data_IF_332286749291
#
_entry.id   IF_332286749291
#
_cell.length_a   1.000
_cell.length_b   1.000
_cell.length_c   1.000
_cell.angle_alpha   90.00
_cell.angle_beta   90.00
_cell.angle_gamma   90.00
#
_symmetry.space_group_name_H-M   'P 1'
#
loop_
_entity.id
_entity.type
_entity.pdbx_description
1 polymer ?
#
# COMPACT_ATOMS: atom_id res chain seq x y z
N UNK A 1 32.22 -10.29 9.42
CA UNK A 1 31.10 -11.22 8.39
C UNK A 1 31.55 -10.58 7.25
N UNK A 2 31.05 -11.53 6.15
CA UNK A 2 30.43 -11.10 4.44
C UNK A 2 28.93 -11.76 4.86
N UNK A 3 28.09 -10.89 4.44
CA UNK A 3 26.92 -11.46 4.37
C UNK A 3 26.04 -11.12 2.70
N UNK A 4 25.53 -12.38 2.21
CA UNK A 4 25.02 -12.54 0.77
C UNK A 4 23.11 -12.25 1.11
N UNK A 5 22.97 -10.99 0.03
CA UNK A 5 21.29 -10.96 -0.28
C UNK A 5 21.19 -11.12 -1.28
N UNK A 6 20.07 -11.77 -1.70
CA UNK A 6 19.34 -11.72 -3.16
C UNK A 6 17.74 -11.06 -2.58
N UNK A 7 16.94 -10.48 -3.85
CA UNK A 7 15.41 -10.61 -3.58
C UNK A 7 14.65 -11.49 -4.83
N UNK A 8 14.25 -12.31 -4.40
CA UNK A 8 13.12 -13.57 -4.93
C UNK A 8 11.52 -13.26 -5.24
N UNK A 9 11.24 -13.61 -6.23
CA UNK A 9 9.76 -13.82 -6.20
C UNK A 9 9.05 -12.28 -7.17
N UNK A 10 7.86 -11.96 -6.91
CA UNK A 10 7.85 -10.97 -7.53
C UNK A 10 8.19 -9.27 -6.73
N UNK A 11 8.40 -8.09 -7.61
CA UNK A 11 8.92 -7.19 -6.95
C UNK A 11 7.88 -6.62 -5.54
N UNK A 12 8.04 -5.87 -5.42
CA UNK A 12 6.86 -5.29 -4.26
C UNK A 12 7.85 -3.57 -3.74
N UNK A 13 7.09 -2.77 -3.41
CA UNK A 13 7.48 -1.32 -2.24
C UNK A 13 8.61 -1.82 -1.09
N UNK A 14 9.65 -1.04 -1.32
CA UNK A 14 9.94 -1.26 -0.03
C UNK A 14 11.24 -2.59 0.19
N UNK A 15 11.70 -3.49 -1.23
CA UNK A 15 13.01 -4.15 -1.39
C UNK A 15 14.01 -3.13 -0.94
N UNK A 16 14.40 -1.87 -1.46
CA UNK A 16 15.24 -1.29 -1.79
C UNK A 16 15.32 -0.95 -0.55
N UNK A 17 14.50 -0.54 0.61
CA UNK A 17 14.61 0.05 1.57
C UNK A 17 14.76 -0.82 2.54
N UNK A 18 14.81 -2.56 2.61
CA UNK A 18 15.34 -3.63 3.24
C UNK A 18 16.40 -4.07 2.80
N UNK A 19 17.15 -3.49 1.71
CA UNK A 19 18.40 -3.82 1.00
C UNK A 19 19.24 -2.57 1.70
N UNK A 20 19.06 -1.57 1.61
CA UNK A 20 19.44 -0.71 2.69
C UNK A 20 19.80 -0.55 3.64
N UNK A 21 18.88 -1.15 4.51
CA UNK A 21 18.84 -1.26 6.27
C UNK A 21 19.74 -2.35 6.01
N UNK A 22 20.27 -2.93 5.26
CA UNK A 22 20.78 -4.74 5.71
C UNK A 22 22.47 -3.78 5.43
N UNK A 23 22.70 -3.43 4.08
CA UNK A 23 23.73 -2.46 4.19
C UNK A 23 24.13 -1.36 5.09
N UNK A 24 23.64 -0.74 5.78
CA UNK A 24 23.68 0.16 6.55
C UNK A 24 24.22 0.01 7.95
N UNK A 25 23.41 -1.78 8.04
CA UNK A 25 23.46 -1.78 9.71
C UNK A 25 25.06 -2.61 9.83
N UNK A 26 25.29 -3.49 8.37
CA UNK A 26 26.08 -5.16 8.28
C UNK A 26 27.57 -3.35 8.54
N UNK A 27 28.10 -2.54 7.55
CA UNK A 27 28.93 -1.77 7.98
C UNK A 27 28.64 -0.75 8.68
N UNK A 28 28.30 -0.01 9.51
CA UNK A 28 27.76 1.04 10.47
C UNK A 28 28.11 0.13 11.59
N UNK A 29 27.37 -0.91 11.82
CA UNK A 29 27.12 -1.49 13.35
C UNK A 29 28.42 -2.79 13.40
N UNK A 30 28.53 -3.64 12.59
CA UNK A 30 29.65 -4.63 12.67
C UNK A 30 31.05 -4.42 11.80
N UNK A 31 30.89 -3.46 11.10
CA UNK A 31 31.99 -3.86 10.53
C UNK A 31 31.91 -4.67 8.88
N UNK A 32 31.09 -5.00 8.78
CA UNK A 32 30.92 -6.00 7.75
C UNK A 32 30.58 -5.97 6.36
N UNK A 33 30.69 -6.84 5.40
CA UNK A 33 31.05 -6.81 4.00
C UNK A 33 29.67 -6.95 3.62
N UNK A 34 28.59 -6.55 2.30
CA UNK A 34 27.70 -7.23 2.00
C UNK A 34 28.15 -7.54 0.34
N UNK A 35 27.34 -8.51 -0.13
CA UNK A 35 27.36 -9.11 -1.42
C UNK A 35 26.07 -9.07 -1.88
N UNK A 36 25.75 -8.71 -2.92
CA UNK A 36 24.39 -8.71 -3.57
C UNK A 36 23.99 -9.35 -4.56
N UNK A 37 23.53 -10.73 -4.95
CA UNK A 37 23.32 -11.41 -5.69
C UNK A 37 21.71 -11.09 -6.54
N UNK A 38 22.49 -11.39 -7.68
CA UNK A 38 21.35 -10.18 -8.83
C UNK A 38 20.37 -11.44 -8.97
N UNK A 39 18.80 -10.47 -9.31
CA UNK A 39 18.58 -11.91 -9.71
C UNK A 39 17.51 -12.82 -9.36
N UNK A 40 17.80 -12.80 -7.81
CA UNK A 40 17.45 -13.62 -6.99
C UNK A 40 18.00 -14.57 -6.95
N UNK A 41 17.37 -16.04 -6.57
CA UNK A 41 18.23 -17.03 -6.80
C UNK A 41 18.81 -17.96 -7.83
N UNK A 42 18.55 -17.23 -9.05
CA UNK A 42 19.22 -17.49 -10.07
C UNK A 42 20.57 -16.64 -10.55
N UNK A 43 20.82 -15.21 -10.53
CA UNK A 43 21.90 -15.07 -10.21
C UNK A 43 23.23 -15.59 -8.93
N UNK A 44 22.22 -16.42 -8.14
CA UNK A 44 23.32 -16.73 -6.76
C UNK A 44 23.83 -18.48 -7.43
N UNK A 45 23.00 -18.81 -8.38
CA UNK A 45 23.16 -20.11 -8.83
C UNK A 45 24.19 -19.82 -9.86
N UNK A 46 23.81 -18.59 -10.90
CA UNK A 46 25.09 -17.99 -11.93
C UNK A 46 26.39 -17.15 -11.20
N UNK A 47 26.42 -17.01 -10.18
CA UNK A 47 27.24 -16.31 -9.99
C UNK A 47 27.39 -14.89 -9.74
N UNK A 48 26.33 -14.40 -10.08
CA UNK A 48 25.91 -13.09 -10.33
C UNK A 48 25.54 -12.12 -9.65
N UNK A 49 26.71 -11.59 -9.20
CA UNK A 49 27.20 -10.47 -7.62
C UNK A 49 27.57 -9.25 -8.08
N UNK A 50 27.10 -8.10 -7.65
CA UNK A 50 27.91 -7.14 -7.04
C UNK A 50 28.26 -6.62 -5.61
N UNK A 51 29.31 -6.05 -4.93
CA UNK A 51 29.43 -5.26 -3.94
C UNK A 51 28.57 -4.71 -3.38
N UNK A 52 27.50 -4.19 -2.37
CA UNK A 52 26.99 -3.57 -2.03
C UNK A 52 27.98 -2.63 -0.80
N UNK A 53 28.07 -1.39 -1.14
CA UNK A 53 28.86 0.17 -0.39
C UNK A 53 27.96 0.59 0.56
N UNK A 54 28.16 0.98 1.80
CA UNK A 54 27.46 2.01 1.99
C UNK A 54 27.84 3.91 1.69
N UNK A 55 26.53 3.96 0.97
CA UNK A 55 27.56 5.13 -0.18
C UNK A 55 26.17 6.22 -0.37
N UNK A 56 26.10 7.24 -1.10
CA UNK A 56 25.22 7.77 -1.70
C UNK A 56 24.17 6.96 -2.71
N UNK A 57 25.03 6.08 -3.45
CA UNK A 57 23.69 4.92 -3.94
C UNK A 57 22.77 4.64 -3.05
N UNK A 58 23.60 4.07 -1.96
CA UNK A 58 22.32 3.55 -0.91
C UNK A 58 21.58 4.29 -0.41
N UNK A 59 22.58 5.36 -0.26
CA UNK A 59 20.60 6.34 0.57
C UNK A 59 19.96 6.64 -0.38
N UNK A 60 19.83 6.65 -1.62
CA UNK A 60 18.96 6.81 -2.56
C UNK A 60 18.08 6.12 -2.63
N UNK A 61 18.57 4.59 -1.87
CA UNK A 61 17.18 3.53 -2.13
C UNK A 61 16.43 3.47 -1.00
N UNK A 62 15.93 4.60 -0.51
CA UNK A 62 15.07 4.42 0.52
C UNK A 62 13.58 4.69 0.11
N UNK A 63 13.70 5.50 -0.74
CA UNK A 63 12.07 6.26 -1.03
C UNK A 63 11.86 5.21 -2.95
N UNK A 64 12.97 4.58 -3.44
CA UNK A 64 13.13 3.55 -4.50
C UNK A 64 12.20 2.55 -4.93
N UNK A 65 10.96 2.63 -5.54
CA UNK A 65 10.15 1.20 -5.77
C UNK A 65 11.31 0.51 -6.45
N UNK A 66 11.37 -0.92 -6.62
CA UNK A 66 11.22 -2.25 -6.77
C UNK A 66 12.82 -2.09 -6.11
N UNK A 67 13.26 -3.00 -6.72
CA UNK A 67 14.59 -3.67 -6.53
C UNK A 67 16.05 -3.32 -7.20
N UNK A 68 16.74 -2.48 -6.78
CA UNK A 68 18.03 -2.75 -7.04
C UNK A 68 19.30 -3.81 -7.96
N UNK A 69 18.71 -4.73 -7.38
CA UNK A 69 19.89 -6.43 -7.74
C UNK A 69 18.50 -6.72 -8.67
N UNK A 70 17.31 -6.78 -9.20
CA UNK A 70 16.94 -7.57 -9.53
C UNK A 70 15.91 -8.39 -9.19
N UNK A 71 15.15 -9.15 -9.74
CA UNK A 71 14.47 -10.45 -9.23
C UNK A 71 14.05 -11.74 -10.27
N UNK A 72 14.18 -12.74 -10.26
CA UNK A 72 13.85 -13.58 -11.10
C UNK A 72 13.22 -15.02 -10.22
N UNK A 73 12.13 -15.64 -10.97
CA UNK A 73 11.87 -16.58 -10.88
C UNK A 73 12.94 -17.91 -11.64
N UNK A 74 12.37 -19.39 -10.77
CA UNK A 74 13.56 -20.27 -10.70
C UNK A 74 12.31 -21.48 -10.13
N UNK A 75 12.38 -22.36 -11.48
CA UNK A 75 11.72 -23.32 -11.26
C UNK A 75 12.28 -24.36 -9.83
N UNK A 76 11.08 -24.45 -8.82
CA UNK A 76 11.43 -25.25 -7.69
C UNK A 76 12.32 -26.45 -7.79
N UNK A 77 12.25 -27.38 -9.14
CA UNK A 77 12.93 -28.24 -9.31
C UNK A 77 14.05 -28.41 -9.63
N UNK A 78 14.67 -27.28 -10.30
CA UNK A 78 16.09 -26.64 -11.01
C UNK A 78 16.61 -26.17 -9.91
N UNK A 79 15.94 -25.36 -9.06
CA UNK A 79 16.65 -24.96 -7.79
C UNK A 79 16.99 -26.09 -6.83
N UNK A 80 16.56 -26.86 -6.19
CA UNK A 80 16.63 -27.79 -5.64
C UNK A 80 17.57 -28.75 -5.98
N UNK A 81 17.53 -29.28 -7.32
CA UNK A 81 19.10 -29.77 -7.92
C UNK A 81 20.10 -29.41 -7.61
N UNK A 82 20.23 -27.56 -7.70
CA UNK A 82 20.97 -26.43 -7.69
C UNK A 82 21.90 -26.40 -6.42
N UNK A 83 21.41 -27.21 -5.30
CA UNK A 83 21.49 -26.66 -4.11
C UNK A 83 23.27 -26.80 -3.68
N UNK A 84 24.02 -27.82 -4.02
CA UNK A 84 25.50 -27.87 -3.88
C UNK A 84 26.07 -26.61 -4.65
N UNK A 85 25.54 -26.41 -5.71
CA UNK A 85 26.07 -25.15 -6.63
C UNK A 85 25.81 -23.88 -5.93
N UNK A 86 24.77 -23.62 -4.79
CA UNK A 86 24.93 -22.58 -4.33
C UNK A 86 25.57 -22.69 -3.27
N UNK A 87 25.82 -23.60 -2.64
CA UNK A 87 26.62 -23.87 -1.71
C UNK A 87 27.82 -23.38 -1.40
N UNK A 88 28.51 -24.04 -2.84
CA UNK A 88 30.02 -23.62 -3.47
C UNK A 88 30.14 -22.25 -3.57
N UNK A 89 29.03 -21.91 -4.32
CA UNK A 89 28.96 -20.12 -4.67
C UNK A 89 29.10 -19.22 -3.74
N UNK A 90 28.36 -19.52 -2.79
CA UNK A 90 28.77 -18.78 -1.19
C UNK A 90 29.70 -19.09 -0.42
N UNK A 91 30.49 -20.24 -0.23
CA UNK A 91 31.57 -20.51 -0.02
C UNK A 91 32.64 -19.84 -0.54
N UNK A 92 32.68 -20.00 -2.09
CA UNK A 92 33.83 -18.98 -2.84
C UNK A 92 33.83 -17.64 -2.83
N UNK A 93 32.75 -17.32 -2.58
CA UNK A 93 32.84 -16.05 -1.63
C UNK A 93 32.43 -15.23 -0.55
N UNK A 94 33.19 -16.70 -0.08
CA UNK A 94 33.06 -16.47 1.80
C UNK A 94 32.25 -15.48 2.36
N UNK A 95 30.65 -16.42 1.89
CA UNK A 95 29.80 -15.73 2.65
C UNK A 95 29.06 -16.38 3.59
N UNK A 96 29.14 -15.96 5.04
CA UNK A 96 28.87 -16.29 6.36
C UNK A 96 27.27 -16.54 6.91
N UNK A 97 26.56 -15.59 5.91
CA UNK A 97 25.46 -15.36 6.45
C UNK A 97 24.73 -15.20 4.96
N UNK A 98 23.60 -15.93 4.52
CA UNK A 98 22.80 -15.45 2.96
C UNK A 98 21.51 -14.67 4.15
N UNK A 99 20.81 -13.67 2.95
CA UNK A 99 19.62 -12.97 3.52
C UNK A 99 18.55 -12.86 2.25
N UNK A 100 17.96 -14.07 2.26
CA UNK A 100 16.98 -14.33 1.27
C UNK A 100 15.65 -13.33 1.58
N UNK A 101 15.29 -12.45 0.56
CA UNK A 101 14.02 -11.91 0.99
C UNK A 101 13.30 -11.79 -0.27
N UNK A 102 12.19 -12.34 0.33
CA UNK A 102 11.42 -12.67 -0.80
C UNK A 102 9.73 -13.54 0.07
N UNK A 103 9.06 -13.76 -1.26
CA UNK A 103 7.70 -14.08 -0.21
C UNK A 103 8.29 -15.98 -0.31
N UNK A 104 6.68 -16.39 -0.42
CA UNK A 104 6.37 -18.37 -0.17
C UNK A 104 7.88 -18.86 -0.78
N UNK A 105 7.77 -19.16 -1.83
CA UNK A 105 8.82 -19.80 -2.67
C UNK A 105 10.53 -19.35 -2.39
N UNK A 106 10.61 -18.44 -2.04
CA UNK A 106 12.03 -17.64 -1.82
C UNK A 106 12.14 -18.26 -0.28
N UNK A 107 11.16 -17.99 0.47
CA UNK A 107 11.53 -18.19 2.24
C UNK A 107 11.57 -20.24 2.06
N UNK A 108 10.86 -20.77 1.19
CA UNK A 108 10.93 -22.09 0.99
C UNK A 108 12.17 -22.79 0.73
N UNK A 109 13.02 -21.75 -0.27
CA UNK A 109 14.16 -22.21 -0.51
C UNK A 109 15.22 -21.41 0.02
N UNK A 110 14.68 -20.96 1.16
CA UNK A 110 16.08 -20.39 2.09
C UNK A 110 15.88 -21.66 3.21
N UNK A 111 14.43 -22.38 3.39
CA UNK A 111 15.02 -23.43 4.57
C UNK A 111 15.39 -24.44 3.82
N UNK A 112 15.59 -24.89 2.99
CA UNK A 112 16.08 -25.91 2.19
C UNK A 112 17.88 -25.80 2.82
N UNK A 113 18.43 -24.85 1.96
CA UNK A 113 19.59 -24.46 2.91
C UNK A 113 19.87 -24.47 4.37
N UNK A 114 18.89 -23.59 5.01
CA UNK A 114 18.92 -24.43 6.80
C UNK A 114 19.17 -25.61 7.04
N UNK A 115 18.14 -26.54 6.28
CA UNK A 115 18.52 -27.84 6.53
C UNK A 115 19.90 -28.78 6.60
N UNK A 116 20.46 -28.00 5.27
CA UNK A 116 21.75 -28.09 4.71
C UNK A 116 22.75 -27.62 5.75
N UNK A 117 22.27 -27.04 6.65
CA UNK A 117 23.05 -26.32 7.95
C UNK A 117 23.91 -24.57 7.26
N UNK A 118 23.18 -24.10 6.21
CA UNK A 118 23.45 -23.23 5.64
C UNK A 118 23.45 -21.80 6.58
N UNK A 119 23.62 -21.00 6.99
CA UNK A 119 23.29 -19.60 7.62
C UNK A 119 22.17 -18.85 7.50
N UNK A 120 21.01 -18.66 6.92
CA UNK A 120 20.38 -18.29 6.52
C UNK A 120 19.23 -17.09 7.61
N UNK A 121 19.21 -16.20 7.29
CA UNK A 121 17.81 -15.10 7.93
C UNK A 121 17.10 -14.75 6.78
N UNK A 122 15.83 -15.35 6.34
CA UNK A 122 14.68 -14.92 5.48
C UNK A 122 14.31 -13.62 6.20
N UNK A 123 13.81 -12.71 5.08
CA UNK A 123 12.69 -11.97 5.37
C UNK A 123 12.11 -11.73 4.34
N UNK A 124 10.59 -11.86 4.70
CA UNK A 124 8.87 -11.94 3.94
C UNK A 124 9.04 -10.61 3.79
N UNK A 125 8.51 -11.09 2.49
CA UNK A 125 8.28 -10.07 0.93
C UNK A 125 7.36 -10.48 0.07
N UNK A 126 6.05 -9.70 0.66
CA UNK A 126 4.74 -10.11 -0.37
C UNK A 126 4.09 -9.03 -0.18
N UNK A 127 2.99 -8.06 -1.53
CA UNK A 127 1.64 -7.52 -0.92
C UNK A 127 1.07 -8.22 -0.53
N UNK A 128 0.80 -9.26 -0.82
CA UNK A 128 -0.62 -10.29 -0.37
C UNK A 128 -1.29 -10.54 1.36
N UNK A 129 0.33 -10.21 1.72
CA UNK A 129 0.09 -10.33 3.18
C UNK A 129 -0.18 -11.68 3.31
N UNK A 130 0.39 -12.66 2.70
CA UNK A 130 0.17 -14.12 2.98
C UNK A 130 1.11 -15.53 3.71
N UNK A 131 1.87 -14.68 4.63
CA UNK A 131 3.37 -15.31 5.00
C UNK A 131 3.11 -15.72 6.44
N UNK A 132 3.00 -17.24 6.89
CA UNK A 132 3.04 -17.27 8.42
C UNK A 132 3.84 -16.39 9.12
N UNK A 133 3.41 -16.71 10.70
CA UNK A 133 4.34 -15.87 11.42
C UNK A 133 4.31 -14.53 11.46
N UNK A 134 3.92 -13.77 10.88
CA UNK A 134 4.08 -12.09 10.77
C UNK A 134 2.38 -11.43 10.19
N UNK A 135 2.25 -10.66 11.21
CA UNK A 135 1.11 -10.08 11.09
C UNK A 135 0.83 -9.19 10.05
N UNK A 136 1.61 -8.33 9.36
CA UNK A 136 2.39 -7.46 8.00
C UNK A 136 3.54 -7.87 7.65
N UNK A 137 3.64 -7.96 6.24
CA UNK A 137 4.90 -8.34 5.14
C UNK A 137 4.35 -6.55 4.67
N UNK A 138 6.33 -5.94 4.47
CA UNK A 138 6.42 -5.14 3.84
C UNK A 138 6.15 -5.17 2.33
N UNK A 139 5.71 -4.26 1.32
CA UNK A 139 5.33 -3.83 0.24
C UNK A 139 3.39 -3.81 0.17
N UNK A 140 2.87 -4.80 1.01
CA UNK A 140 1.38 -4.98 1.98
C UNK A 140 0.52 -3.46 2.10
N UNK A 141 1.53 -2.73 2.70
CA UNK A 141 0.39 -0.93 3.07
C UNK A 141 0.77 -0.01 1.63
N UNK A 142 1.69 -0.47 1.35
CA UNK A 142 1.54 0.41 -0.25
C UNK A 142 1.02 -0.51 -1.48
N UNK A 143 0.89 -1.19 -1.19
CA UNK A 143 -0.10 -2.22 -2.53
C UNK A 143 -1.75 -1.82 -1.92
N UNK A 144 -1.79 -1.55 -0.37
CA UNK A 144 -3.56 -1.34 0.04
C UNK A 144 -3.34 0.34 -0.17
N UNK A 145 -2.59 1.12 0.32
CA UNK A 145 -2.87 2.68 -0.40
C UNK A 145 -2.96 2.56 -1.56
N UNK A 146 -2.30 2.45 -2.51
CA UNK A 146 -2.70 1.95 -4.08
C UNK A 146 -3.65 1.70 -4.54
N UNK A 147 -4.51 0.83 -4.04
CA UNK A 147 -5.97 0.05 -3.99
C UNK A 147 -6.84 1.09 -3.77
N UNK A 148 -6.24 1.75 -2.55
CA UNK A 148 -7.60 2.48 -1.63
C UNK A 148 -7.94 3.62 -2.88
N UNK A 149 -6.62 4.52 -2.72
CA UNK A 149 -6.60 5.62 -3.71
C UNK A 149 -7.15 5.13 -4.90
N UNK A 150 -6.99 4.20 -5.85
CA UNK A 150 -7.64 3.72 -7.04
C UNK A 150 -8.92 3.87 -7.06
N UNK A 151 -9.75 3.07 -5.77
CA UNK A 151 -11.27 2.40 -5.54
C UNK A 151 -11.59 4.15 -5.66
N UNK A 152 -10.96 5.36 -4.55
CA UNK A 152 -11.53 6.73 -3.96
C UNK A 152 -11.97 6.94 -5.52
N UNK A 153 -10.98 7.23 -6.08
CA UNK A 153 -11.39 8.27 -7.66
C UNK A 153 -12.12 7.45 -8.66
N UNK A 154 -12.44 5.94 -8.55
CA UNK A 154 -13.79 5.65 -8.80
C UNK A 154 -14.91 5.97 -8.75
N UNK A 155 -14.92 6.21 -7.01
CA UNK A 155 -16.50 6.78 -6.79
C UNK A 155 -16.97 8.02 -7.56
N UNK A 156 -15.95 8.93 -7.71
CA UNK A 156 -16.51 10.51 -8.33
C UNK A 156 -17.53 10.21 -10.15
N UNK A 157 -16.60 8.60 -10.26
CA UNK A 157 -17.25 8.55 -11.91
C UNK A 157 -18.11 7.63 -11.96
N UNK A 158 -18.36 6.97 -10.77
CA UNK A 158 -19.53 6.03 -10.86
C UNK A 158 -20.79 6.44 -10.54
N UNK A 159 -20.39 7.59 -9.76
CA UNK A 159 -21.61 8.80 -8.96
C UNK A 159 -22.23 9.24 -10.22
N UNK A 160 -21.23 10.31 -10.78
CA UNK A 160 -21.75 10.76 -12.11
C UNK A 160 -22.21 9.92 -13.11
N UNK A 161 -21.92 8.96 -13.21
CA UNK A 161 -22.70 8.09 -14.87
C UNK A 161 -23.68 6.63 -14.38
N UNK A 162 -24.38 6.70 -12.85
CA UNK A 162 -24.87 5.87 -12.83
C UNK A 162 -24.64 4.63 -12.70
N UNK A 163 -23.31 3.83 -12.18
CA UNK A 163 -22.63 2.50 -12.83
C UNK A 163 -22.05 1.94 -11.88
N UNK A 164 -21.98 0.24 -12.37
CA UNK A 164 -21.29 -0.54 -11.38
C UNK A 164 -19.99 -0.91 -11.76
N UNK A 165 -19.25 -0.26 -10.51
CA UNK A 165 -17.21 -0.48 -11.27
C UNK A 165 -17.39 -1.72 -10.08
N UNK A 166 -16.51 -2.76 -11.18
CA UNK A 166 -15.94 -3.55 -10.41
C UNK A 166 -14.41 -3.43 -10.50
N UNK A 167 -13.40 -3.59 -9.43
CA UNK A 167 -12.32 -3.24 -9.32
C UNK A 167 -11.78 -4.62 -8.56
N UNK A 168 -10.78 -4.99 -10.03
CA UNK A 168 -10.24 -6.22 -9.35
C UNK A 168 -8.39 -5.66 -8.85
N UNK A 169 -8.33 -6.24 -7.68
CA UNK A 169 -7.14 -6.05 -6.94
C UNK A 169 -6.16 -6.94 -6.88
N UNK A 170 -4.85 -6.81 -6.99
CA UNK A 170 -4.79 -8.33 -6.15
C UNK A 170 -4.51 -8.84 -4.83
N UNK A 171 -3.32 -10.23 -4.39
CA UNK A 171 -3.92 -10.69 -3.56
C UNK A 171 -3.59 -12.45 -3.72
N UNK A 172 -3.41 -12.85 -4.82
CA UNK A 172 -3.58 -14.24 -5.37
C UNK A 172 -4.86 -14.70 -4.50
N UNK A 173 -4.23 -15.68 -3.58
CA UNK A 173 -5.03 -16.47 -2.55
C UNK A 173 -5.33 -16.07 -1.54
N UNK A 174 -5.00 -15.23 -1.07
CA UNK A 174 -5.32 -13.85 -0.05
C UNK A 174 -6.13 -12.90 -0.59
N UNK A 175 -7.39 -12.36 0.68
CA UNK A 175 -8.42 -11.51 0.23
C UNK A 175 -7.65 -10.07 0.78
N UNK A 176 -6.72 -9.89 2.02
CA UNK A 176 -6.18 -8.68 2.55
C UNK A 176 -5.79 -7.43 1.90
N UNK A 177 -5.93 -7.34 1.03
CA UNK A 177 -5.92 -6.29 0.01
C UNK A 177 -7.16 -6.02 -0.35
N UNK A 178 -8.12 -6.68 -1.06
CA UNK A 178 -9.10 -6.40 -1.57
C UNK A 178 -10.89 -6.12 -0.06
N UNK A 179 -10.38 -6.91 0.89
CA UNK A 179 -11.06 -6.84 2.25
C UNK A 179 -10.66 -5.20 2.53
N UNK A 180 -9.33 -4.69 3.02
CA UNK A 180 -8.90 -3.77 3.37
C UNK A 180 -9.16 -2.57 2.76
N UNK A 181 -8.93 -2.51 1.51
CA UNK A 181 -8.88 -1.38 0.59
C UNK A 181 -10.58 -1.25 -0.06
N UNK A 182 -11.54 -1.68 0.01
CA UNK A 182 -12.86 -2.25 0.22
C UNK A 182 -13.41 -1.56 1.29
N UNK A 183 -13.25 -1.86 2.48
CA UNK A 183 -13.41 -1.36 3.86
C UNK A 183 -13.24 0.34 3.96
N UNK A 184 -12.10 0.42 3.17
CA UNK A 184 -11.27 2.00 3.58
C UNK A 184 -12.12 2.38 2.86
N UNK A 185 -12.27 2.44 1.50
CA UNK A 185 -12.68 2.66 0.41
C UNK A 185 -14.90 2.64 0.43
N UNK A 186 -15.02 2.43 1.32
CA UNK A 186 -16.48 2.27 1.36
C UNK A 186 -16.90 1.62 0.32
N UNK A 187 -16.35 0.47 -0.31
CA UNK A 187 -16.85 -0.75 -1.19
C UNK A 187 -17.96 -1.08 -0.65
N UNK A 188 -19.17 -1.41 -1.54
CA UNK A 188 -20.27 -1.76 -1.25
C UNK A 188 -20.48 -3.17 -0.88
N UNK A 189 -19.48 -4.06 -2.10
CA UNK A 189 -19.43 -5.22 -1.63
C UNK A 189 -17.55 -5.35 -1.59
N UNK A 190 -17.47 -6.63 -1.30
CA UNK A 190 -15.89 -7.33 -1.41
C UNK A 190 -15.94 -8.85 -1.98
N UNK A 191 -15.47 -9.23 -2.57
CA UNK A 191 -14.86 -10.59 -3.07
C UNK A 191 -13.48 -11.17 -2.39
N UNK A 192 -13.40 -12.26 -1.71
CA UNK A 192 -12.77 -12.91 -1.30
C UNK A 192 -12.05 -13.56 -2.06
N UNK A 193 -11.01 -14.45 -1.94
CA UNK A 193 -10.61 -16.07 -2.24
C UNK A 193 -10.68 -17.01 -1.23
N UNK A 194 -11.20 -16.23 0.41
CA UNK A 194 -11.68 -17.00 1.15
C UNK A 194 -13.14 -17.85 1.68
N UNK A 195 -13.76 -16.32 0.82
CA UNK A 195 -15.26 -16.69 0.99
C UNK A 195 -15.82 -17.07 -0.62
N UNK A 196 -16.21 -18.26 -1.26
CA UNK A 196 -17.03 -18.27 -2.64
C UNK A 196 -18.09 -17.42 -2.87
N UNK A 197 -18.24 -16.83 -3.94
CA UNK A 197 -19.17 -15.52 -4.05
C UNK A 197 -20.44 -16.07 -5.19
N UNK A 198 -21.74 -15.93 -4.37
CA UNK A 198 -22.95 -16.08 -5.66
C UNK A 198 -23.30 -14.95 -6.39
N UNK A 199 -23.06 -15.50 -7.98
CA UNK A 199 -23.67 -14.58 -8.77
C UNK A 199 -25.08 -13.83 -9.04
N UNK A 200 -25.53 -14.46 -8.17
CA UNK A 200 -27.46 -14.34 -8.02
C UNK A 200 -27.35 -13.16 -6.59
N UNK A 201 -26.75 -13.15 -5.70
CA UNK A 201 -26.39 -12.73 -4.63
C UNK A 201 -25.91 -11.37 -5.18
N UNK A 202 -24.77 -11.50 -5.76
CA UNK A 202 -24.32 -10.32 -6.16
C UNK A 202 -25.58 -9.24 -6.63
N UNK A 203 -26.11 -9.95 -7.99
CA UNK A 203 -26.52 -9.45 -8.86
C UNK A 203 -28.27 -8.53 -7.64
N UNK A 204 -28.43 -9.52 -6.47
CA UNK A 204 -29.45 -8.73 -5.90
C UNK A 204 -28.87 -7.71 -5.29
N UNK A 205 -27.77 -7.58 -4.30
CA UNK A 205 -27.51 -6.55 -3.94
C UNK A 205 -27.24 -5.20 -4.82
N UNK A 206 -26.97 -5.73 -6.19
CA UNK A 206 -26.86 -4.62 -7.33
C UNK A 206 -28.48 -3.99 -7.23
N UNK A 207 -28.99 -4.59 -7.76
CA UNK A 207 -30.42 -4.12 -7.80
C UNK A 207 -30.82 -3.85 -6.45
N UNK A 208 -31.31 -4.31 -5.62
CA UNK A 208 -31.49 -3.67 -4.20
C UNK A 208 -30.97 -2.43 -4.42
N UNK A 209 -29.56 -1.92 -3.57
CA UNK A 209 -29.03 -0.82 -3.98
C UNK A 209 -29.50 0.59 -5.23
N UNK A 210 -29.67 -0.04 -6.29
CA UNK A 210 -30.47 0.95 -6.94
C UNK A 210 -31.58 0.81 -6.86
N UNK A 211 -32.67 0.10 -6.32
CA UNK A 211 -33.86 0.00 -6.37
C UNK A 211 -34.49 1.16 -4.71
N UNK A 212 -32.97 1.15 -4.01
CA UNK A 212 -33.05 2.42 -3.20
C UNK A 212 -32.75 3.81 -3.10
N UNK A 213 -32.82 3.64 -4.43
CA UNK A 213 -32.23 5.21 -5.06
C UNK A 213 -30.59 5.89 -4.86
N UNK A 214 -29.82 4.28 -5.26
CA UNK A 214 -28.62 5.09 -4.92
C UNK A 214 -28.12 5.10 -6.09
N UNK A 215 -26.97 6.26 -6.59
CA UNK A 215 -26.65 6.31 -8.13
C UNK A 215 -26.00 5.24 -8.39
N UNK A 216 -24.53 4.71 -7.72
CA UNK A 216 -23.53 4.09 -8.02
C UNK A 216 -23.49 2.63 -7.31
N UNK A 217 -23.15 1.49 -7.50
CA UNK A 217 -22.48 0.09 -6.89
C UNK A 217 -20.68 0.05 -7.11
N UNK A 218 -20.15 0.11 -6.10
CA UNK A 218 -18.80 -0.19 -6.17
C UNK A 218 -18.52 -2.02 -5.66
N UNK A 219 -17.80 -2.85 -6.05
CA UNK A 219 -17.68 -4.29 -5.41
C UNK A 219 -15.94 -4.12 -6.33
N UNK A 220 -15.34 -4.61 -5.31
CA UNK A 220 -13.78 -4.62 -5.32
C UNK A 220 -13.65 -6.33 -5.03
N UNK A 221 -12.82 -6.76 -5.82
CA UNK A 221 -12.81 -8.54 -6.41
C UNK A 221 -11.46 -8.87 -6.15
N UNK A 222 -11.26 -9.27 -5.37
CA UNK A 222 -9.83 -10.47 -4.93
C UNK A 222 -9.35 -10.81 -6.70
N UNK A 223 -8.29 -10.76 -7.16
CA UNK A 223 -7.99 -12.06 -8.58
C UNK A 223 -8.29 -13.33 -8.35
N UNK A 224 -7.99 -13.81 -7.17
CA UNK A 224 -8.72 -15.40 -7.03
C UNK A 224 -9.94 -15.57 -5.89
N UNK A 225 -10.92 -14.87 -6.40
CA UNK A 225 -12.23 -14.78 -5.98
C UNK A 225 -12.89 -15.82 -6.38
N UNK A 226 -13.74 -16.60 -6.05
CA UNK A 226 -13.85 -18.12 -6.87
C UNK A 226 -16.00 -17.79 -6.75
N UNK A 227 -16.33 -17.99 -7.41
CA UNK A 227 -17.85 -18.22 -7.83
C UNK A 227 -18.33 -19.37 -6.60
N UNK A 228 -19.27 -19.59 -5.76
CA UNK A 228 -19.80 -20.91 -5.80
C UNK A 228 -20.04 -21.92 -6.17
N UNK A 229 -19.83 -23.03 -5.92
CA UNK A 229 -20.46 -24.02 -7.03
C UNK A 229 -21.65 -24.01 -7.91
N UNK A 230 -22.01 -24.24 -9.16
CA UNK A 230 -23.15 -24.32 -10.07
C UNK A 230 -23.30 -22.22 -10.09
N UNK A 231 -22.69 -21.39 -9.34
CA UNK A 231 -23.43 -20.37 -9.90
C UNK A 231 -22.49 -19.46 -10.87
N UNK A 232 -21.41 -19.71 -11.16
CA UNK A 232 -20.42 -19.47 -12.45
C UNK A 232 -19.09 -20.23 -12.58
N UNK A 233 -19.10 -20.65 -14.08
CA UNK A 233 -17.91 -20.55 -14.61
C UNK A 233 -16.57 -19.69 -14.65
N UNK A 234 -15.73 -20.08 -14.27
CA UNK A 234 -14.59 -19.10 -14.40
C UNK A 234 -13.52 -19.73 -15.68
N UNK A 235 -13.32 -19.44 -16.44
CA UNK A 235 -11.88 -19.53 -17.39
C UNK A 235 -10.88 -20.22 -16.81
N UNK A 236 -10.43 -21.17 -17.07
CA UNK A 236 -8.72 -21.53 -16.74
C UNK A 236 -7.84 -21.36 -17.55
N UNK A 237 -6.92 -20.38 -16.75
CA UNK A 237 -5.74 -19.79 -17.07
C UNK A 237 -4.62 -21.01 -17.54
N UNK A 238 -4.73 -22.26 -16.96
CA UNK A 238 -3.47 -22.91 -16.75
C UNK A 238 -2.58 -22.97 -15.85
N UNK A 239 -1.24 -23.45 -15.49
CA UNK A 239 -0.61 -22.93 -14.54
C UNK A 239 0.54 -22.77 -15.59
N UNK A 240 1.63 -21.91 -14.83
CA UNK A 240 2.94 -21.38 -15.73
C UNK A 240 4.18 -22.20 -15.61
N UNK A 241 5.18 -22.17 -15.94
CA UNK A 241 6.84 -22.67 -16.35
C UNK A 241 7.55 -22.76 -14.71
N UNK A 242 6.39 -22.11 -14.05
CA UNK A 242 6.99 -22.24 -12.41
C UNK A 242 5.77 -22.53 -11.52
N UNK A 243 5.07 -23.27 -11.79
CA UNK A 243 3.68 -24.25 -11.10
C UNK A 243 2.90 -23.09 -10.69
N UNK A 244 2.80 -21.68 -10.96
CA UNK A 244 1.76 -20.92 -10.55
C UNK A 244 0.65 -21.11 -11.44
N UNK A 245 -0.64 -20.97 -10.86
CA UNK A 245 -1.99 -20.48 -11.52
C UNK A 245 -2.13 -19.36 -12.23
N UNK A 246 -2.50 -19.33 -13.31
CA UNK A 246 -2.86 -17.91 -13.99
C UNK A 246 -4.28 -18.01 -14.06
N UNK A 247 -4.55 -16.39 -13.36
CA UNK A 247 -5.70 -15.69 -13.09
C UNK A 247 -6.49 -15.10 -14.26
N UNK A 248 -7.84 -14.96 -14.43
CA UNK A 248 -8.44 -14.96 -15.99
C UNK A 248 -9.20 -13.57 -16.28
N UNK A 249 -8.69 -13.29 -15.07
CA UNK A 249 -9.63 -11.35 -14.80
C UNK A 249 -11.61 -12.23 -14.30
N UNK A 250 -11.38 -12.14 -13.10
CA UNK A 250 -12.78 -12.79 -12.35
C UNK A 250 -13.62 -11.41 -12.38
N UNK A 251 -13.20 -10.32 -12.47
CA UNK A 251 -14.14 -9.01 -12.52
C UNK A 251 -14.44 -8.90 -14.10
N UNK A 252 -14.12 -9.17 -14.70
CA UNK A 252 -14.63 -9.09 -16.63
C UNK A 252 -15.53 -10.19 -16.48
N UNK A 253 -15.01 -11.45 -16.33
CA UNK A 253 -16.27 -12.55 -16.59
C UNK A 253 -17.20 -12.18 -15.59
N UNK A 254 -17.18 -11.83 -14.44
CA UNK A 254 -18.62 -11.24 -13.36
C UNK A 254 -19.03 -10.37 -14.19
N UNK A 255 -18.10 -9.08 -15.09
CA UNK A 255 -19.40 -7.69 -15.44
C UNK A 255 -20.21 -8.31 -16.49
N UNK A 256 -20.31 -9.58 -17.38
CA UNK A 256 -20.52 -10.15 -17.92
C UNK A 256 -22.00 -10.68 -17.35
N UNK A 257 -22.05 -11.39 -16.90
CA UNK A 257 -23.15 -12.14 -15.76
C UNK A 257 -23.78 -10.71 -15.22
N UNK A 258 -23.68 -9.71 -14.55
CA UNK A 258 -24.02 -8.85 -13.80
C UNK A 258 -24.95 -8.38 -14.98
N UNK A 259 -23.89 -7.42 -16.49
CA UNK A 259 -25.27 -6.95 -17.67
C UNK A 259 -26.04 -7.72 -17.81
N UNK A 260 -26.00 -8.99 -17.85
CA UNK A 260 -26.73 -9.67 -18.53
C UNK A 260 -27.97 -9.99 -17.77
N UNK A 261 -28.08 -9.75 -16.15
CA UNK A 261 -28.96 -10.27 -15.37
C UNK A 261 -29.48 -8.92 -14.44
N UNK A 262 -29.08 -8.28 -14.85
CA UNK A 262 -28.99 -6.85 -13.99
C UNK A 262 -29.68 -5.56 -15.10
N UNK A 263 -29.27 -5.65 -16.30
CA UNK A 263 -29.21 -4.62 -17.22
C UNK A 263 -28.84 -3.13 -16.94
N UNK A 264 -27.60 -3.16 -16.49
CA UNK A 264 -27.24 -1.91 -15.99
C UNK A 264 -25.44 -1.61 -16.20
N UNK A 265 -25.34 -0.50 -16.64
CA UNK A 265 -23.57 -0.63 -17.37
C UNK A 265 -22.82 -0.81 -16.61
N UNK A 266 -21.68 -1.66 -16.77
CA UNK A 266 -20.83 -2.42 -15.62
C UNK A 266 -19.50 -2.36 -16.67
N UNK A 267 -18.39 -1.86 -15.63
CA UNK A 267 -17.02 -1.15 -15.43
C UNK A 267 -15.94 -1.50 -14.79
N UNK A 268 -15.18 -2.58 -15.78
CA UNK A 268 -14.28 -3.23 -14.86
C UNK A 268 -12.87 -2.47 -14.98
N UNK A 269 -12.06 -1.81 -13.52
CA UNK A 269 -10.95 -2.01 -13.63
C UNK A 269 -10.40 -2.81 -13.18
N UNK A 270 -9.07 -3.17 -13.44
CA UNK A 270 -7.95 -4.16 -13.42
C UNK A 270 -7.00 -3.49 -12.95
N UNK A 271 -6.44 -3.14 -11.42
CA UNK A 271 -5.00 -2.79 -11.35
C UNK A 271 -3.79 -3.37 -11.30
N UNK A 272 -4.12 -4.72 -10.94
CA UNK A 272 -3.17 -5.12 -11.82
C UNK A 272 -1.44 -4.70 -10.85
N UNK A 273 -0.45 -5.03 -11.65
CA UNK A 273 0.91 -4.76 -11.29
C UNK A 273 1.33 -3.21 -10.77
N UNK A 274 0.06 -2.09 -10.99
CA UNK A 274 0.52 -0.74 -10.27
C UNK A 274 0.67 -1.31 -8.96
N UNK A 275 -0.28 -1.99 -8.13
CA UNK A 275 -0.07 -2.21 -6.89
C UNK A 275 1.38 -2.54 -6.34
N UNK A 276 2.03 -3.37 -7.37
CA UNK A 276 3.35 -3.35 -7.03
C UNK A 276 4.55 -2.44 -7.30
N UNK A 277 4.05 -1.42 -7.77
CA UNK A 277 5.36 -0.15 -8.49
C UNK A 277 5.09 1.04 -7.33
N UNK A 278 5.36 1.71 -7.20
CA UNK A 278 5.49 2.95 -7.02
C UNK A 278 6.29 3.54 -6.08
N UNK A 279 6.60 4.03 -5.14
CA UNK A 279 7.08 4.87 -3.94
C UNK A 279 6.44 4.10 -2.92
N UNK A 280 7.44 3.79 -1.52
CA UNK A 280 7.04 2.59 -0.51
C UNK A 280 6.29 3.97 0.02
N UNK A 281 5.39 3.33 0.97
CA UNK A 281 4.84 4.56 1.78
C UNK A 281 5.99 4.61 3.16
N UNK A 282 5.64 5.20 4.43
CA UNK A 282 5.85 5.63 5.72
C UNK A 282 6.52 4.40 5.80
N UNK A 283 5.10 3.84 6.56
CA UNK A 283 5.37 2.07 7.35
C UNK A 283 6.32 1.09 6.46
N UNK A 284 6.48 1.00 5.27
CA UNK A 284 6.76 0.39 4.60
C UNK A 284 8.66 0.81 4.24
N UNK A 285 9.15 2.34 4.61
CA UNK A 285 10.11 2.56 5.04
C UNK A 285 10.87 2.07 6.47
N UNK A 286 10.29 2.77 7.06
CA UNK A 286 10.36 2.45 8.80
C UNK A 286 10.18 0.72 9.54
N UNK A 287 9.48 -0.09 9.05
CA UNK A 287 9.46 -1.28 9.49
C UNK A 287 10.75 -1.99 9.52
N UNK A 288 11.80 -2.56 8.62
CA UNK A 288 12.83 -2.87 8.27
C UNK A 288 13.79 -1.90 8.88
N UNK A 289 13.84 -0.94 8.91
CA UNK A 289 14.96 0.27 9.49
C UNK A 289 15.02 -0.23 10.93
N UNK A 290 16.81 -0.90 11.21
CA UNK A 290 16.80 -1.47 12.77
C UNK A 290 16.56 0.13 13.69
N UNK A 291 16.01 0.51 14.39
CA UNK A 291 15.39 1.25 15.17
C UNK A 291 16.69 0.94 16.47
N UNK A 292 17.61 1.77 17.05
CA UNK A 292 18.18 1.71 18.28
C UNK A 292 17.28 1.69 19.54
N UNK A 293 17.06 0.36 20.09
CA UNK A 293 16.54 0.16 21.15
C UNK A 293 17.77 0.65 22.43
N UNK A 294 17.59 1.74 23.21
CA UNK A 294 18.88 1.66 23.83
C UNK A 294 18.68 0.05 25.06
N UNK A 295 19.13 -0.95 24.63
CA UNK A 295 19.19 -2.16 25.42
C UNK A 295 20.36 -2.20 26.79
N UNK A 296 19.31 -1.77 27.92
CA UNK A 296 19.97 -1.76 29.16
C UNK A 296 20.90 -3.45 29.13
N UNK A 297 22.04 -3.43 29.35
CA UNK A 297 22.68 -4.84 29.09
C UNK A 297 22.31 -5.53 29.90
N UNK A 298 22.33 -7.20 29.07
CA UNK A 298 22.14 -8.30 29.98
C UNK A 298 23.38 -9.68 29.46
N UNK A 299 23.81 -10.23 29.63
CA UNK A 299 25.22 -10.79 29.23
C UNK A 299 24.67 -12.01 28.32
N UNK A 300 25.65 -12.10 27.04
CA UNK A 300 26.19 -13.42 27.25
C UNK A 300 25.36 -14.92 26.57
N UNK A 301 24.82 -15.17 26.03
CA UNK A 301 24.99 -16.38 24.61
C UNK A 301 25.23 -16.22 23.56
N UNK A 302 26.22 -16.72 22.57
CA UNK A 302 26.36 -16.66 21.49
C UNK A 302 24.98 -16.97 20.46
N UNK A 303 24.30 -16.11 19.75
CA UNK A 303 23.40 -16.24 19.02
C UNK A 303 23.33 -14.88 18.16
N UNK A 304 22.99 -15.75 16.85
CA UNK A 304 23.06 -14.92 16.26
C UNK A 304 21.64 -14.16 15.83
N UNK A 305 21.02 -13.38 16.71
CA UNK A 305 19.82 -12.21 17.01
C UNK A 305 19.80 -11.65 15.55
N UNK A 306 19.07 -12.48 14.29
CA UNK A 306 18.20 -11.34 13.51
C UNK A 306 17.70 -10.09 14.03
N UNK A 307 17.26 -9.32 12.67
CA UNK A 307 15.99 -8.33 12.90
C UNK A 307 15.13 -8.89 13.89
N UNK A 308 14.54 -8.13 14.91
CA UNK A 308 14.12 -7.71 15.91
C UNK A 308 12.75 -8.64 15.44
N UNK A 309 12.39 -9.40 15.94
CA UNK A 309 10.42 -10.24 15.83
C UNK A 309 9.69 -9.14 16.25
N UNK A 310 8.98 -8.63 15.42
CA UNK A 310 7.75 -8.14 15.78
C UNK A 310 7.05 -8.74 17.11
N UNK A 311 7.15 -7.66 18.40
CA UNK A 311 6.85 -7.87 19.68
C UNK A 311 5.16 -8.00 19.18
N UNK A 312 4.44 -9.21 19.45
CA UNK A 312 3.04 -9.83 19.39
C UNK A 312 2.43 -9.55 20.55
N UNK A 313 2.09 -7.89 20.57
CA UNK A 313 0.55 -7.70 21.67
C UNK A 313 -0.30 -8.52 21.10
N UNK A 314 -0.26 -9.71 21.91
CA UNK A 314 -1.79 -10.81 21.63
C UNK A 314 -2.58 -10.07 22.67
N UNK A 315 -3.21 -8.65 22.33
CA UNK A 315 -4.49 -8.59 23.36
C UNK A 315 -5.49 -9.63 23.68
N UNK A 316 -5.40 -10.64 24.32
CA UNK A 316 -6.40 -11.48 24.58
C UNK A 316 -7.77 -10.87 25.39
N UNK A 317 -8.17 -10.59 24.95
CA UNK A 317 -9.85 -9.81 25.70
C UNK A 317 -10.51 -11.12 26.21
N UNK A 318 -10.44 -11.13 27.81
CA UNK A 318 -11.07 -12.39 28.33
C UNK A 318 -11.47 -11.18 29.33
N UNK A 319 -12.54 -10.42 29.57
CA UNK A 319 -13.74 -10.67 30.08
C UNK A 319 -14.39 -11.00 31.06
N UNK A 320 -14.27 -11.15 32.42
CA UNK A 320 -15.28 -10.88 33.34
C UNK A 320 -14.60 -11.58 35.08
N UNK A 321 -14.97 -10.13 35.23
CA UNK A 321 -15.50 -10.74 37.01
C UNK A 321 -13.94 -9.89 37.79
N UNK A 322 -14.36 -8.81 39.17
CA UNK A 322 -13.97 -8.26 40.49
C UNK A 322 -13.07 -9.21 40.54
N UNK A 323 -12.02 -8.66 42.05
CA UNK A 323 -11.95 -7.05 42.07
C UNK A 323 -10.85 -7.22 43.78
N UNK A 324 -11.02 -6.51 43.88
CA UNK A 324 -9.92 -5.85 45.33
C UNK A 324 -8.83 -5.15 44.99
N UNK A 325 -8.77 -3.91 45.78
CA UNK A 325 -7.51 -3.29 45.55
C UNK A 325 -6.40 -3.40 46.89
N UNK A 326 -5.15 -2.87 46.32
CA UNK A 326 -4.48 -2.69 47.10
C UNK A 326 -3.92 -1.11 46.58
N UNK A 327 -3.57 -0.17 47.60
CA UNK A 327 -2.14 0.72 46.81
C UNK A 327 -0.89 0.70 47.59
N UNK A 328 0.06 0.29 46.60
CA UNK A 328 1.52 1.46 47.22
C UNK A 328 1.94 2.11 45.93
N UNK A 329 2.71 3.31 46.42
CA UNK A 329 2.71 4.29 45.76
C UNK A 329 4.58 4.35 45.26
N UNK A 330 4.50 5.34 43.73
CA UNK A 330 6.05 5.65 43.78
C UNK A 330 7.08 5.35 42.75
N UNK A 331 7.39 5.89 41.40
CA UNK A 331 8.00 5.58 40.39
C UNK A 331 7.93 6.20 39.05
N UNK A 332 7.17 7.54 39.04
CA UNK A 332 8.07 8.36 38.35
C UNK A 332 7.78 8.27 36.69
N UNK A 333 6.26 8.31 36.22
CA UNK A 333 5.50 8.41 34.96
C UNK A 333 6.03 9.50 33.82
N UNK A 334 6.98 9.46 33.26
CA UNK A 334 6.55 10.67 31.54
C UNK A 334 5.61 10.33 30.84
N UNK A 335 4.85 10.54 31.04
CA UNK A 335 3.52 10.18 29.86
C UNK A 335 3.25 11.86 29.28
N UNK A 336 4.33 12.12 27.76
CA UNK A 336 3.91 13.37 27.08
C UNK A 336 2.77 13.20 26.43
N UNK A 337 1.47 13.80 26.67
CA UNK A 337 0.30 14.02 25.90
C UNK A 337 0.58 15.06 24.54
N UNK A 338 0.16 15.02 23.36
CA UNK A 338 0.35 16.50 22.43
C UNK A 338 -1.09 16.92 23.34
N UNK A 339 -1.13 18.39 23.41
CA UNK A 339 -2.46 19.08 23.71
C UNK A 339 -2.62 19.98 22.62
N UNK A 340 -3.66 20.38 22.09
CA UNK A 340 -4.21 21.84 21.31
C UNK A 340 -3.42 22.50 21.25
N UNK A 341 -3.40 22.86 19.92
CA UNK A 341 -2.97 24.39 19.84
C UNK A 341 -3.51 25.31 19.86
N UNK A 342 -3.36 25.93 20.90
CA UNK A 342 -3.84 27.64 21.09
C UNK A 342 -3.38 28.63 20.35
N UNK A 343 -3.90 29.56 19.96
CA UNK A 343 -3.16 30.90 19.15
C UNK A 343 -2.27 31.57 19.57
N UNK A 344 -1.22 32.14 19.23
CA UNK A 344 -0.35 32.80 19.80
C UNK A 344 0.93 32.41 19.53
N UNK A 345 1.96 33.04 18.88
CA UNK A 345 3.29 33.08 18.36
C UNK A 345 3.72 31.99 17.05
N UNK A 346 3.36 32.88 16.25
CA UNK A 346 3.98 32.15 14.65
C UNK A 346 5.39 32.63 14.86
N UNK A 347 6.47 32.22 14.53
CA UNK A 347 7.48 32.72 13.81
C UNK A 347 7.69 33.07 12.28
N UNK A 348 8.32 34.11 12.30
CA UNK A 348 8.38 35.00 10.65
C UNK A 348 8.55 33.72 10.19
N UNK A 349 8.10 33.69 8.76
CA UNK A 349 8.63 32.97 7.60
C UNK A 349 9.24 34.15 6.92
N UNK A 350 10.32 34.29 6.65
CA UNK A 350 10.66 35.06 5.25
C UNK A 350 10.19 34.70 4.19
N UNK A 351 8.67 35.44 3.55
CA UNK A 351 8.64 35.86 2.67
C UNK A 351 9.46 36.29 1.29
N UNK A 352 9.71 36.00 0.09
CA UNK A 352 10.01 36.98 -0.77
C UNK A 352 9.57 37.66 -1.27
N UNK A 353 9.55 39.11 -0.80
CA UNK A 353 8.65 40.55 -1.09
C UNK A 353 9.80 40.83 -2.32
N UNK A 354 9.19 40.78 -3.74
CA UNK A 354 9.56 41.51 -5.18
C UNK A 354 9.17 43.32 -5.00
N UNK A 355 10.69 43.79 -4.85
CA UNK A 355 10.79 45.44 -5.06
C UNK A 355 11.51 45.25 -6.25
N UNK A 356 11.00 46.33 -7.43
CA UNK A 356 11.83 47.28 -7.95
C UNK A 356 12.14 48.47 -7.55
N UNK A 357 13.68 48.91 -7.93
CA UNK A 357 13.57 49.37 -9.54
C UNK A 357 14.94 49.65 -10.24
N UNK A 358 15.08 49.51 -10.94
CA UNK A 358 15.71 50.33 -12.15
C UNK A 358 17.19 50.19 -12.74
N UNK A 359 17.68 50.12 -13.61
CA UNK A 359 18.75 50.47 -14.47
C UNK A 359 19.32 49.39 -15.31
N UNK A 360 18.96 49.83 -17.30
CA UNK A 360 20.21 48.94 -17.80
C UNK A 360 19.90 48.32 -18.85
N UNK A 361 19.59 48.90 -20.70
CA UNK A 361 19.61 48.36 -21.43
C UNK A 361 19.75 46.94 -22.07
N UNK A 362 19.10 46.45 -23.27
CA UNK A 362 18.81 46.34 -24.20
C UNK A 362 18.23 45.10 -24.76
N UNK A 363 16.68 45.64 -25.57
CA UNK A 363 16.08 45.00 -27.02
C UNK A 363 15.53 43.42 -26.56
N UNK A 364 14.44 44.06 -27.50
CA UNK A 364 13.62 42.51 -27.89
C UNK A 364 12.04 42.84 -27.75
N UNK A 365 11.30 43.27 -28.86
CA UNK A 365 9.77 43.73 -29.20
C UNK A 365 9.30 42.24 -29.11
N UNK A 366 7.93 42.04 -28.83
CA UNK A 366 6.71 42.69 -29.43
C UNK A 366 5.22 41.91 -28.54
N UNK A 367 4.67 43.15 -28.36
CA UNK A 367 3.69 43.05 -27.39
C UNK A 367 2.18 43.83 -28.91
N UNK A 368 1.37 42.95 -29.38
CA UNK A 368 0.24 43.05 -29.63
C UNK A 368 -0.74 43.65 -28.55
N UNK A 369 -1.39 44.36 -28.91
CA UNK A 369 -2.91 45.30 -28.05
C UNK A 369 -4.01 45.10 -28.42
N UNK A 370 -5.07 44.85 -28.21
CA UNK A 370 -6.38 45.03 -28.90
C UNK A 370 -7.26 46.18 -28.70
N UNK A 371 -6.98 47.00 -29.80
CA UNK A 371 -7.85 47.91 -30.48
C UNK A 371 -8.04 47.93 -32.12
N UNK A 372 -9.23 47.52 -32.30
CA UNK A 372 -9.58 47.97 -33.55
C UNK A 372 -10.77 47.10 -33.80
N UNK A 373 -12.07 47.40 -33.95
CA UNK A 373 -13.01 47.54 -35.02
C UNK A 373 -14.26 47.31 -34.56
N UNK A 374 -15.38 48.70 -34.41
CA UNK A 374 -16.20 49.14 -35.10
C UNK A 374 -17.46 48.76 -34.86
N UNK A 375 -18.34 49.53 -34.51
CA UNK A 375 -19.86 49.83 -34.73
C UNK A 375 -20.68 48.94 -35.05
N UNK A 376 -21.57 48.70 -34.83
CA UNK A 376 -23.32 48.85 -35.31
C UNK A 376 -24.63 49.03 -34.41
N UNK A 377 -25.06 50.14 -34.63
CA UNK A 377 -26.37 50.51 -33.66
C UNK A 377 -27.58 50.04 -33.78
N UNK A 378 -28.19 49.89 -32.37
CA UNK A 378 -29.61 50.70 -32.66
C UNK A 378 -30.65 49.16 -31.61
N UNK A 379 -31.49 50.34 -30.64
CA UNK A 379 -32.70 50.34 -30.15
C UNK A 379 -32.78 50.42 -28.50
N UNK A 380 -33.59 50.88 -28.11
CA UNK A 380 -33.40 50.99 -27.17
C UNK A 380 -34.84 50.72 -26.25
N UNK A 381 -35.13 50.15 -24.91
CA UNK A 381 -36.02 51.40 -23.66
C UNK A 381 -37.02 49.93 -23.04
N UNK A 382 -37.04 50.12 -21.82
CA UNK A 382 -38.05 49.73 -21.11
C UNK A 382 -37.42 49.04 -20.47
N UNK A 383 -36.83 49.03 -18.80
CA UNK A 383 -37.19 49.62 -17.51
C UNK A 383 -38.18 48.27 -16.44
N UNK A 384 -37.42 48.24 -15.76
CA UNK A 384 -38.29 48.01 -14.31
C UNK A 384 -37.47 48.51 -13.04
N UNK A 385 -37.27 49.13 -12.29
CA UNK A 385 -36.09 49.83 -11.26
C UNK A 385 -36.11 48.70 -10.10
N UNK A 386 -35.56 48.25 -9.31
CA UNK A 386 -35.74 48.79 -7.83
C UNK A 386 -34.43 49.10 -7.18
N UNK A 387 -33.69 49.89 -6.44
CA UNK A 387 -32.26 50.01 -5.56
C UNK A 387 -32.00 48.62 -4.96
N UNK A 388 -30.87 48.73 -5.06
CA UNK A 388 -29.86 47.57 -3.94
C UNK A 388 -29.15 48.42 -2.74
N UNK A 389 -29.98 48.44 -1.73
CA UNK A 389 -28.96 48.74 -0.70
C UNK A 389 -28.19 47.82 0.17
N UNK A 390 -27.11 48.42 -0.34
CA UNK A 390 -26.06 47.43 0.72
C UNK A 390 -26.04 47.58 2.05
N UNK A 391 -26.63 46.31 2.69
CA UNK A 391 -26.40 45.62 4.10
C UNK A 391 -25.12 45.42 4.43
N UNK A 392 -24.09 45.87 4.82
CA UNK A 392 -23.13 45.60 5.93
C UNK A 392 -23.12 43.69 7.15
N UNK A 393 -22.10 43.09 6.23
CA UNK A 393 -21.96 42.21 6.96
C UNK A 393 -21.97 42.35 8.59
N UNK A 394 -22.63 41.63 9.37
CA UNK A 394 -22.04 41.46 10.87
C UNK A 394 -22.53 39.71 11.34
N UNK A 395 -21.71 39.85 12.48
CA UNK A 395 -21.39 38.81 12.94
C UNK A 395 -22.51 38.03 14.05
N UNK A 396 -22.50 36.40 13.57
CA UNK A 396 -23.89 35.42 14.76
C UNK A 396 -22.68 34.62 14.70
N UNK A 397 -22.69 34.45 16.47
CA UNK A 397 -22.28 33.01 17.11
C UNK A 397 -22.99 32.53 17.16
N UNK A 398 -21.82 31.17 17.34
CA UNK A 398 -22.39 29.34 17.16
C UNK A 398 -23.42 29.51 18.51
N UNK A 399 -24.19 28.52 18.42
CA UNK A 399 -25.51 28.39 19.97
C UNK A 399 -25.24 26.32 19.53
N UNK A 400 -24.81 26.04 20.20
CA UNK A 400 -24.90 24.31 20.47
C UNK A 400 -26.71 23.47 20.44
N UNK A 401 -26.79 23.01 19.52
CA UNK A 401 -28.14 22.21 19.56
C UNK A 401 -27.89 20.90 20.46
N UNK A 402 -28.58 20.22 21.39
CA UNK A 402 -28.44 19.18 22.27
C UNK A 402 -29.49 17.95 21.67
N UNK A 403 -29.46 17.05 21.50
CA UNK A 403 -30.08 15.70 20.56
C UNK A 403 -31.26 15.53 22.19
N UNK A 404 -32.40 15.25 21.24
CA UNK A 404 -33.80 14.21 21.96
C UNK A 404 -34.71 14.83 21.06
N UNK A 405 -35.39 13.33 20.79
CA UNK A 405 -36.89 12.66 21.42
C UNK A 405 -38.10 13.25 20.34
N UNK A 406 -38.28 12.05 19.31
CA UNK A 406 -39.23 11.26 18.82
C UNK A 406 -40.78 11.96 18.90
N UNK A 407 -41.72 11.79 17.88
CA UNK A 407 -43.35 11.55 17.98
C UNK A 407 -43.63 12.31 16.75
N UNK A 408 -44.24 12.34 15.74
CA UNK A 408 -45.17 11.17 15.10
C UNK A 408 -45.64 10.93 13.54
N UNK A 409 -46.22 10.32 13.25
CA UNK A 409 -46.56 10.07 11.20
C UNK A 409 -47.53 10.97 11.38
N UNK A 410 -47.76 11.49 9.92
CA UNK A 410 -48.82 12.28 9.26
C UNK A 410 -48.98 11.63 8.02
N UNK A 411 -49.74 10.39 7.76
CA UNK A 411 -50.19 9.59 6.44
C UNK A 411 -50.97 11.27 5.67
N UNK A 412 -50.68 11.44 4.20
CA UNK A 412 -51.43 11.34 3.29
C UNK A 412 -50.88 10.70 1.94
#
# INVERSE_FOLDING_TARGET
MRIGVLTGGGDCPGLNAVIRAVVRTCDSRYGSTVVGFQDGWRGLLENRRVQLANDDRNDRLLAKGGTMLGTARVNPDKLRAGLDQVKATLDDNGIDVLIPIGGEGTLTAAHWLSQENVPVVGVPKTIDNDIDCTDVTFGHDTALQVATEAIDRLHSTAESHQRVMLVEVMGRHAGWIALNAGLASGAHMTLIPEQPFDVEEVCRLVKQRFQHGSSHFICVVAEGAKPAEGSMELRSGGIDEFGHERFTGVAAQLAVEIERRVKKDVRTTVLGHVQRGGTPDSHNRVRYTPVRRAARRRAARRHVNGIPAQDIQRNHVEGAFMGGGEHHRSGTTITVRPKPIHRGDTPAVTGRQARKPIGGHRRGQIIADRALVLEELGGDHRANGMQSNVFRARRTAAVPVETGNRVTAARL
#
